data_IF_908497973892
#
_entry.id   IF_908497973892
#
_cell.length_a   1.000
_cell.length_b   1.000
_cell.length_c   1.000
_cell.angle_alpha   90.00
_cell.angle_beta   90.00
_cell.angle_gamma   90.00
#
_symmetry.space_group_name_H-M   'P 1'
#
loop_
_entity.id
_entity.type
_entity.pdbx_description
1 polymer ?
#
# COMPACT_ATOMS: atom_id res chain seq x y z
N UNK A 1 -5.79 14.84 -4.57
CA UNK A 1 -6.64 13.46 -4.90
C UNK A 1 -7.54 13.88 -6.17
N UNK A 2 -7.73 13.61 -7.21
CA UNK A 2 -8.94 13.53 -7.79
C UNK A 2 -10.23 13.44 -7.28
N UNK A 3 -11.02 14.24 -7.95
CA UNK A 3 -12.59 14.14 -7.56
C UNK A 3 -13.58 13.06 -8.42
N UNK A 4 -12.84 12.84 -9.71
CA UNK A 4 -13.18 11.51 -10.34
C UNK A 4 -13.08 10.20 -9.65
N UNK A 5 -11.51 10.39 -9.05
CA UNK A 5 -11.19 8.93 -7.99
C UNK A 5 -12.25 8.88 -7.02
N UNK A 6 -12.93 9.94 -6.42
CA UNK A 6 -13.59 10.00 -5.28
C UNK A 6 -14.60 9.41 -5.56
N UNK A 7 -15.63 9.76 -6.77
CA UNK A 7 -16.63 9.16 -7.72
C UNK A 7 -16.83 7.46 -7.34
N UNK A 8 -15.91 7.31 -8.09
CA UNK A 8 -15.50 5.74 -8.51
C UNK A 8 -15.50 5.18 -6.85
N UNK A 9 -14.80 5.48 -5.85
CA UNK A 9 -14.64 4.57 -4.93
C UNK A 9 -16.10 5.05 -3.96
N UNK A 10 -16.86 6.16 -4.30
CA UNK A 10 -18.16 6.32 -3.79
C UNK A 10 -19.28 4.87 -4.18
N UNK A 11 -18.73 4.81 -5.21
CA UNK A 11 -19.86 3.67 -6.10
C UNK A 11 -19.42 2.69 -5.93
N UNK A 12 -18.01 2.01 -5.68
CA UNK A 12 -17.55 0.89 -5.01
C UNK A 12 -17.92 0.40 -4.22
N UNK A 13 -17.60 1.17 -3.30
CA UNK A 13 -18.31 0.81 -1.72
C UNK A 13 -19.84 0.91 -1.97
N UNK A 14 -20.54 1.79 -2.07
CA UNK A 14 -22.25 1.04 -2.29
C UNK A 14 -22.45 -0.31 -3.55
N UNK A 15 -21.74 -0.72 -4.13
CA UNK A 15 -21.67 -1.93 -4.80
C UNK A 15 -21.06 -3.01 -3.41
N UNK A 16 -20.10 -2.50 -2.71
CA UNK A 16 -20.19 -3.45 -1.82
C UNK A 16 -20.86 -3.98 -0.36
N UNK A 17 -21.47 -2.58 0.11
CA UNK A 17 -22.75 -2.40 0.75
C UNK A 17 -23.72 -3.74 0.42
N UNK A 18 -24.29 -3.70 -1.30
CA UNK A 18 -24.76 -4.39 -1.31
C UNK A 18 -24.83 -5.77 -1.94
N UNK A 19 -23.40 -6.18 -2.20
CA UNK A 19 -22.41 -7.49 -1.94
C UNK A 19 -22.58 -7.76 -3.88
N UNK A 20 -22.39 -6.38 -4.30
CA UNK A 20 -22.49 -6.57 -6.04
C UNK A 20 -20.89 -6.40 -6.21
N UNK A 21 -20.09 -7.78 -6.40
CA UNK A 21 -18.56 -8.02 -6.21
C UNK A 21 -18.15 -7.30 -7.35
N UNK A 22 -18.69 -7.83 -8.65
CA UNK A 22 -18.04 -7.45 -9.92
C UNK A 22 -17.90 -6.05 -9.91
N UNK A 23 -18.95 -5.15 -9.81
CA UNK A 23 -19.30 -3.97 -9.87
C UNK A 23 -17.96 -2.92 -8.82
N UNK A 24 -18.72 -3.36 -7.81
CA UNK A 24 -16.82 -3.22 -6.87
C UNK A 24 -15.77 -3.26 -7.36
N UNK A 25 -15.35 -4.41 -7.71
CA UNK A 25 -14.15 -4.37 -8.36
C UNK A 25 -13.48 -3.21 -9.26
N UNK A 26 -14.52 -3.04 -10.24
CA UNK A 26 -14.45 -2.13 -11.64
C UNK A 26 -14.12 -0.90 -11.13
N UNK A 27 -15.32 -0.30 -9.82
CA UNK A 27 -15.40 1.01 -9.63
C UNK A 27 -13.81 1.37 -9.01
N UNK A 28 -13.69 0.10 -8.01
CA UNK A 28 -12.51 0.57 -6.86
C UNK A 28 -10.88 0.69 -7.89
N UNK A 29 -10.91 -0.56 -8.77
CA UNK A 29 -9.85 -0.36 -10.04
C UNK A 29 -9.84 0.52 -10.58
N UNK A 30 -11.02 1.36 -10.68
CA UNK A 30 -10.61 2.54 -11.66
C UNK A 30 -10.47 3.80 -10.47
N UNK A 31 -11.14 3.77 -9.18
CA UNK A 31 -10.57 4.68 -8.59
C UNK A 31 -8.71 4.82 -8.63
N UNK A 32 -8.73 3.44 -7.97
CA UNK A 32 -6.61 3.32 -8.35
C UNK A 32 -5.82 3.45 -9.36
N UNK A 33 -6.27 3.32 -10.84
CA UNK A 33 -6.17 3.62 -11.60
C UNK A 33 -5.72 5.66 -12.15
N UNK A 34 -6.82 5.70 -11.84
CA UNK A 34 -6.78 7.52 -11.57
C UNK A 34 -6.21 8.13 -10.46
N UNK A 35 -6.13 7.24 -9.45
CA UNK A 35 -5.29 7.93 -8.21
C UNK A 35 -4.37 6.79 -7.36
N UNK A 36 -3.31 6.31 -7.80
CA UNK A 36 -2.74 5.14 -7.32
C UNK A 36 -1.97 5.51 -5.85
N UNK A 37 -2.24 6.28 -5.36
CA UNK A 37 -1.97 6.51 -3.77
C UNK A 37 -3.21 6.28 -2.86
N UNK A 38 -4.23 6.38 -3.74
CA UNK A 38 -5.46 6.13 -2.80
C UNK A 38 -5.84 5.08 -2.01
N UNK A 39 -5.42 5.21 -1.21
CA UNK A 39 -5.26 4.15 0.23
C UNK A 39 -6.46 3.49 0.45
N UNK A 40 -7.74 4.37 0.82
CA UNK A 40 -8.71 3.41 0.99
C UNK A 40 -9.43 3.34 0.19
N UNK A 41 -9.60 3.75 -1.35
CA UNK A 41 -9.73 2.72 -2.62
C UNK A 41 -9.24 1.75 -2.49
N UNK A 42 -8.32 1.37 -2.01
CA UNK A 42 -6.98 0.40 -2.00
C UNK A 42 -7.25 -0.76 -1.10
N UNK A 43 -7.84 -0.17 -0.23
CA UNK A 43 -8.18 -1.53 0.90
C UNK A 43 -9.75 -1.78 0.85
N UNK A 44 -10.22 -0.74 0.13
CA UNK A 44 -11.70 -1.69 -0.70
C UNK A 44 -11.58 -2.25 -1.74
N UNK A 45 -10.76 -2.15 -2.48
CA UNK A 45 -10.78 -3.07 -3.82
C UNK A 45 -10.24 -4.42 -3.29
N UNK A 46 -8.61 -4.74 -2.57
CA UNK A 46 -8.70 -5.87 -1.52
C UNK A 46 -9.89 -6.18 -0.88
N UNK A 47 -10.72 -5.67 -0.21
CA UNK A 47 -11.71 -6.32 0.26
C UNK A 47 -12.95 -6.90 -0.68
N UNK A 48 -13.42 -6.22 -1.83
CA UNK A 48 -13.73 -6.46 -2.90
C UNK A 48 -13.63 -8.06 -3.26
N UNK A 49 -11.93 -8.05 -3.26
CA UNK A 49 -11.08 -9.50 -3.84
C UNK A 49 -11.18 -10.76 -2.96
N UNK A 50 -11.11 -10.21 -1.54
CA UNK A 50 -11.22 -11.79 -1.04
C UNK A 50 -12.62 -11.72 -0.40
N UNK A 51 -13.60 -10.76 -0.15
CA UNK A 51 -15.16 -10.95 -0.95
C UNK A 51 -15.32 -12.01 -2.14
N UNK A 52 -14.71 -11.90 -3.22
CA UNK A 52 -15.00 -12.76 -3.90
C UNK A 52 -13.94 -14.06 -4.21
N UNK A 53 -13.32 -14.56 -3.10
CA UNK A 53 -12.72 -15.58 -2.68
C UNK A 53 -10.94 -15.65 -3.00
N UNK A 54 -10.72 -14.37 -3.86
CA UNK A 54 -9.69 -14.15 -4.52
C UNK A 54 -9.01 -12.99 -3.22
N UNK A 55 -8.02 -14.03 -2.60
CA UNK A 55 -7.54 -13.95 -1.39
C UNK A 55 -5.74 -13.43 -1.87
N UNK A 56 -5.37 -14.33 -2.73
CA UNK A 56 -4.15 -13.90 -3.43
C UNK A 56 -4.07 -12.48 -4.02
N UNK A 57 -4.90 -12.00 -4.88
CA UNK A 57 -4.91 -10.47 -5.58
C UNK A 57 -5.09 -9.45 -4.76
N UNK A 58 -6.39 -9.63 -3.02
CA UNK A 58 -5.93 -8.98 -2.55
C UNK A 58 -4.56 -8.99 -1.87
N UNK A 59 -4.17 -9.58 -1.13
CA UNK A 59 -3.11 -9.58 -0.20
C UNK A 59 -1.83 -8.66 -1.43
N UNK A 60 -1.98 -9.27 -2.41
CA UNK A 60 -0.91 -8.34 -3.52
C UNK A 60 -1.45 -6.86 -3.50
N UNK A 61 -2.52 -6.63 -3.98
CA UNK A 61 -3.26 -5.18 -3.52
C UNK A 61 -2.48 -4.47 -2.65
N UNK A 62 -2.80 -5.19 -1.55
CA UNK A 62 -2.13 -4.24 -0.49
C UNK A 62 -0.95 -4.29 0.08
N UNK A 63 -0.28 -5.18 -0.31
CA UNK A 63 1.21 -4.87 -0.43
C UNK A 63 1.62 -3.97 -1.18
N UNK A 64 1.05 -3.78 -2.49
CA UNK A 64 1.62 -2.67 -3.84
C UNK A 64 1.32 -1.57 -3.34
N UNK A 65 0.64 -0.77 -2.09
CA UNK A 65 0.10 0.50 -2.13
C UNK A 65 -0.01 0.99 -0.79
N UNK A 66 0.63 0.24 0.20
CA UNK A 66 0.38 0.87 1.30
C UNK A 66 1.47 1.92 1.77
N UNK A 67 2.23 2.00 0.56
CA UNK A 67 3.14 3.49 0.67
C UNK A 67 4.54 3.44 1.17
N UNK A 68 4.69 2.47 1.98
CA UNK A 68 5.36 2.19 3.29
C UNK A 68 6.67 2.53 2.94
N UNK A 69 7.30 1.92 1.79
CA UNK A 69 8.42 2.14 1.42
C UNK A 69 8.36 3.90 0.97
N UNK A 70 7.67 4.63 0.42
CA UNK A 70 7.41 6.02 0.54
C UNK A 70 7.31 6.82 1.79
N UNK A 71 6.30 6.45 2.51
CA UNK A 71 6.20 7.00 3.96
C UNK A 71 7.93 6.91 4.77
N UNK A 72 8.25 5.71 5.16
CA UNK A 72 9.62 5.50 5.51
C UNK A 72 10.64 5.86 4.29
N UNK A 73 10.82 6.09 3.48
CA UNK A 73 11.44 7.12 2.96
C UNK A 73 11.60 8.80 2.95
N UNK A 74 10.36 9.26 3.02
CA UNK A 74 10.34 10.32 3.57
C UNK A 74 10.18 10.52 5.11
N UNK A 75 9.94 9.59 6.28
CA UNK A 75 10.50 9.44 7.10
C UNK A 75 11.83 9.42 7.39
N UNK A 76 12.78 8.75 6.62
CA UNK A 76 14.41 8.89 6.66
C UNK A 76 15.02 10.02 6.66
N UNK A 77 14.05 10.96 5.71
CA UNK A 77 14.43 12.71 5.64
C UNK A 77 14.08 13.57 7.08
N UNK A 78 13.61 12.76 8.05
CA UNK A 78 13.46 13.25 9.15
C UNK A 78 14.49 13.08 9.98
N UNK A 79 14.90 14.09 10.85
CA UNK A 79 16.05 14.07 11.85
C UNK A 79 15.91 13.29 13.12
N UNK A 80 16.41 12.01 13.35
CA UNK A 80 16.52 11.37 14.68
C UNK A 80 15.15 9.98 13.72
N UNK A 81 14.94 9.95 12.87
CA UNK A 81 13.93 9.00 12.70
C UNK A 81 14.36 7.69 11.58
N UNK A 82 15.75 8.35 11.06
CA UNK A 82 16.39 7.26 10.02
C UNK A 82 16.49 5.92 10.64
N UNK A 83 16.76 5.47 11.62
CA UNK A 83 17.16 3.83 12.05
C UNK A 83 15.61 2.89 12.07
N UNK A 84 14.72 4.19 12.43
CA UNK A 84 13.53 3.38 12.49
C UNK A 84 12.96 3.14 11.32
N UNK A 85 13.02 3.93 10.03
CA UNK A 85 12.55 4.50 8.19
C UNK A 85 13.62 2.83 7.73
N UNK A 86 14.74 3.24 8.16
CA UNK A 86 15.67 2.13 7.38
C UNK A 86 15.31 0.62 7.70
N UNK A 87 14.64 0.17 8.81
CA UNK A 87 14.07 -0.84 9.82
C UNK A 87 12.72 -1.07 8.96
N UNK A 88 11.81 -0.07 8.63
CA UNK A 88 10.80 0.04 7.94
C UNK A 88 10.86 -0.74 6.57
N UNK A 89 11.59 0.10 6.11
CA UNK A 89 12.03 0.42 4.34
C UNK A 89 12.48 -1.89 4.04
N UNK A 90 13.61 -2.04 5.03
CA UNK A 90 13.97 -3.12 4.98
C UNK A 90 12.56 -4.62 4.96
N UNK A 91 11.84 -4.12 6.14
CA UNK A 91 10.38 -5.07 5.88
C UNK A 91 9.94 -4.77 4.92
N UNK A 92 9.46 -3.80 4.53
CA UNK A 92 8.74 -3.17 2.66
C UNK A 92 9.69 -4.29 1.77
N UNK A 93 10.93 -3.79 1.14
CA UNK A 93 11.45 -4.62 0.77
C UNK A 93 11.65 -6.18 0.61
N UNK A 94 11.70 -6.88 1.98
CA UNK A 94 11.07 -7.84 1.85
C UNK A 94 9.88 -8.90 1.60
N UNK A 95 9.06 -8.34 1.74
CA UNK A 95 7.41 -8.40 1.37
C UNK A 95 7.38 -8.21 0.13
N UNK A 96 8.50 -7.94 -0.63
CA UNK A 96 8.21 -7.31 -1.82
C UNK A 96 9.27 -8.36 -3.10
N UNK A 97 10.17 -9.13 -1.89
CA UNK A 97 11.20 -10.35 -2.36
C UNK A 97 12.75 -9.11 -3.10
N UNK A 98 12.45 -8.06 -2.67
CA UNK A 98 14.09 -7.04 -3.20
C UNK A 98 14.89 -7.58 -1.94
N UNK A 99 15.80 -8.41 -2.13
CA UNK A 99 16.57 -8.66 -0.92
C UNK A 99 17.71 -7.84 -1.32
N UNK A 100 18.23 -7.55 -1.90
CA UNK A 100 19.56 -6.62 -2.33
C UNK A 100 19.36 -5.06 -2.11
N UNK A 101 17.79 -4.72 -1.73
CA UNK A 101 17.26 -3.70 -1.28
C UNK A 101 17.24 -3.41 0.23
N UNK A 102 16.73 -4.51 1.00
CA UNK A 102 16.56 -4.76 1.92
C UNK A 102 18.07 -4.82 2.67
N UNK A 103 18.38 -5.54 2.38
CA UNK A 103 19.51 -5.32 3.25
C UNK A 103 21.17 -4.45 2.88
N UNK A 104 20.96 -3.70 2.07
CA UNK A 104 21.15 -2.10 2.41
C UNK A 104 20.42 -1.05 3.56
N UNK A 105 19.04 -1.76 3.68
CA UNK A 105 18.41 -1.15 4.27
C UNK A 105 18.88 -1.65 5.99
N UNK A 106 19.08 -2.65 6.23
CA UNK A 106 19.35 -3.71 7.09
C UNK A 106 20.72 -2.80 7.45
N UNK A 107 21.84 -2.77 6.30
CA UNK A 107 22.85 -2.68 7.38
C UNK A 107 23.16 -0.62 7.75
N UNK A 108 22.19 -0.03 7.05
CA UNK A 108 21.52 1.15 7.64
C UNK A 108 21.01 1.63 9.10
N UNK A 109 20.64 0.72 9.26
CA UNK A 109 19.66 0.25 10.55
C UNK A 109 20.60 -0.12 11.56
N UNK A 110 21.75 -1.02 11.36
CA UNK A 110 22.57 -1.88 11.81
C UNK A 110 24.04 -1.09 12.58
N UNK A 111 24.30 0.46 11.90
CA UNK A 111 25.39 0.95 11.92
C UNK A 111 24.92 1.79 13.47
N UNK A 112 26.00 1.99 14.02
CA UNK A 112 26.11 2.01 15.57
C UNK A 112 25.69 3.69 15.51
N UNK A 113 24.64 4.49 15.79
CA UNK A 113 24.85 6.15 15.50
C UNK A 113 25.81 6.16 16.62
N UNK A 114 26.64 6.99 16.65
CA UNK A 114 27.38 7.30 16.73
C UNK A 114 27.31 8.43 17.75
N UNK A 115 27.05 8.24 18.93
CA UNK A 115 27.19 8.98 19.93
C UNK A 115 27.92 8.98 20.92
#
# INVERSE_FOLDING_TARGET
MSAVARRYYERGRHALEVNDLESAQEALRAALDLAPTFGNARVAYAVALARANDCPRAATVLRAGFGAEEAFQTAAQTPGFEVRAASGLARVYARLGRYRDMAAQLKRAARPAAG
#
